data_IF_282262135324
#
_entry.id   IF_282262135324
#
_cell.length_a   1.000
_cell.length_b   1.000
_cell.length_c   1.000
_cell.angle_alpha   90.00
_cell.angle_beta   90.00
_cell.angle_gamma   90.00
#
_symmetry.space_group_name_H-M   'P 1'
#
loop_
_entity.id
_entity.type
_entity.pdbx_description
1 polymer ?
#
# COMPACT_ATOMS: atom_id res chain seq x y z
N UNK A 1 -3.26 13.16 21.48
CA UNK A 1 -2.72 13.62 20.10
C UNK A 1 -1.21 13.16 19.80
N UNK A 2 -1.05 11.62 19.34
CA UNK A 2 0.14 11.20 19.34
C UNK A 2 0.70 10.15 17.77
N UNK A 3 -0.68 10.55 17.05
CA UNK A 3 -0.55 9.59 16.49
C UNK A 3 0.75 9.52 15.04
N UNK A 4 1.22 8.46 14.72
CA UNK A 4 1.80 8.48 13.79
C UNK A 4 0.75 8.67 12.38
N UNK A 5 1.89 9.30 11.38
CA UNK A 5 1.48 9.52 10.27
C UNK A 5 2.12 9.01 9.07
N UNK A 6 1.91 8.24 8.08
CA UNK A 6 2.64 7.40 6.82
C UNK A 6 2.12 8.19 5.10
N UNK A 7 2.66 8.43 4.71
CA UNK A 7 2.57 8.19 3.18
C UNK A 7 3.10 6.79 2.19
N UNK A 8 2.67 6.39 1.50
CA UNK A 8 2.98 5.31 1.03
C UNK A 8 2.44 5.05 -0.58
N UNK A 9 3.21 4.84 -1.50
CA UNK A 9 2.74 4.50 -2.51
C UNK A 9 3.14 3.30 -3.53
N UNK A 10 2.36 2.57 -4.27
CA UNK A 10 2.16 1.20 -4.48
C UNK A 10 0.87 0.92 -5.22
N UNK A 11 0.71 -0.68 -5.37
CA UNK A 11 -0.16 -0.69 -6.04
C UNK A 11 -1.36 -1.68 -5.03
N UNK A 12 -2.27 -1.63 -5.40
CA UNK A 12 -3.07 -2.64 -4.56
C UNK A 12 -3.18 -4.15 -4.94
N UNK A 13 -2.54 -4.72 -3.95
CA UNK A 13 -2.43 -5.88 -3.87
C UNK A 13 -3.01 -7.24 -3.66
N UNK A 14 -4.21 -7.01 -3.57
CA UNK A 14 -5.68 -7.90 -3.76
C UNK A 14 -6.54 -6.91 -4.15
N UNK A 15 -7.66 -8.32 -4.42
CA UNK A 15 -8.78 -7.27 -4.17
C UNK A 15 -9.53 -6.79 -2.96
N UNK A 16 -10.26 -5.39 -3.51
CA UNK A 16 -10.64 -4.45 -2.76
C UNK A 16 -12.31 -5.01 -1.85
N UNK A 17 -11.97 -5.52 -0.70
CA UNK A 17 -13.40 -5.65 0.47
C UNK A 17 -14.11 -4.93 0.78
N UNK A 18 -15.48 -4.69 0.16
CA UNK A 18 -16.38 -3.49 0.99
C UNK A 18 -17.11 -4.63 1.46
N UNK A 19 -17.28 -3.54 2.96
CA UNK A 19 -18.32 -3.59 3.93
C UNK A 19 -19.41 -2.99 4.79
N UNK A 20 -20.54 -3.10 4.86
CA UNK A 20 -21.06 -1.68 5.44
C UNK A 20 -21.60 -2.27 7.08
N UNK A 21 -20.80 -2.03 8.19
CA UNK A 21 -21.07 -2.55 9.34
C UNK A 21 -22.02 -0.72 9.53
N UNK A 22 -23.25 -1.26 10.28
CA UNK A 22 -24.26 -0.05 10.45
C UNK A 22 -24.61 0.88 9.95
N UNK A 23 -24.42 0.49 8.15
CA UNK A 23 -24.67 1.99 7.16
C UNK A 23 -23.56 2.87 6.75
N UNK A 24 -22.07 2.15 7.71
CA UNK A 24 -21.14 2.91 7.49
C UNK A 24 -20.11 2.17 6.16
N UNK A 25 -20.10 2.82 4.98
CA UNK A 25 -19.27 2.24 4.51
C UNK A 25 -17.88 2.28 4.71
N UNK A 26 -16.60 1.16 4.61
CA UNK A 26 -15.67 0.34 4.96
C UNK A 26 -15.27 -0.30 3.86
N UNK A 27 -13.97 -0.04 3.59
CA UNK A 27 -13.33 -0.88 2.78
C UNK A 27 -12.01 -1.01 2.80
N UNK A 28 -11.52 -2.56 3.19
CA UNK A 28 -10.18 -3.12 2.85
C UNK A 28 -9.10 -3.26 1.87
N UNK A 29 -8.15 -2.74 2.03
CA UNK A 29 -6.91 -3.37 1.27
C UNK A 29 -5.51 -3.09 1.51
N UNK A 30 -4.70 -4.04 0.46
CA UNK A 30 -3.51 -3.99 1.15
C UNK A 30 -2.56 -3.29 0.04
N UNK A 31 -1.68 -2.29 0.22
CA UNK A 31 -0.77 -1.59 -0.85
C UNK A 31 0.52 -2.65 -0.52
N UNK A 32 0.94 -2.53 -2.06
CA UNK A 32 2.69 -3.55 -2.27
C UNK A 32 3.42 -2.73 -2.80
N UNK A 33 4.02 -2.17 -1.77
CA UNK A 33 5.03 -0.77 -2.62
C UNK A 33 6.27 -1.18 -2.45
N UNK A 34 6.63 -1.78 -3.46
CA UNK A 34 7.95 -1.79 -4.12
C UNK A 34 9.29 -1.41 -4.30
N UNK A 35 9.98 -1.02 -3.48
CA UNK A 35 11.27 0.18 -3.46
C UNK A 35 11.69 -0.21 -5.24
N UNK A 36 12.32 1.07 -5.99
CA UNK A 36 13.02 1.06 -6.91
C UNK A 36 14.36 1.04 -6.64
N UNK A 37 15.23 0.17 -7.02
CA UNK A 37 16.90 0.54 -6.23
C UNK A 37 18.30 0.84 -7.79
N UNK A 38 19.12 2.07 -7.74
CA UNK A 38 19.72 1.52 -8.79
C UNK A 38 20.65 0.61 -8.36
N UNK A 39 21.29 -0.08 -8.94
CA UNK A 39 22.13 -1.14 -8.86
C UNK A 39 23.09 -0.83 -10.35
N UNK A 40 24.34 -1.25 -10.03
CA UNK A 40 25.14 -0.93 -10.91
C UNK A 40 24.39 -0.65 -13.03
N UNK A 41 23.81 0.68 -12.59
CA UNK A 41 23.55 2.03 -13.35
C UNK A 41 22.44 1.19 -13.77
N UNK A 42 21.45 0.00 -13.48
CA UNK A 42 20.32 -0.27 -13.89
C UNK A 42 19.21 -0.23 -12.54
N UNK A 43 17.98 0.14 -12.52
CA UNK A 43 16.86 0.14 -11.80
C UNK A 43 16.40 -1.48 -11.83
N UNK A 44 16.63 -1.77 -9.96
CA UNK A 44 16.19 -3.47 -9.77
C UNK A 44 14.59 -3.33 -8.68
N UNK A 45 14.25 -3.95 -8.76
CA UNK A 45 13.03 -4.03 -7.64
C UNK A 45 13.87 -4.59 -6.27
N UNK A 46 13.48 -3.84 -4.92
CA UNK A 46 14.05 -4.51 -3.93
C UNK A 46 12.80 -5.46 -3.49
N UNK A 47 12.82 -5.40 -1.73
CA UNK A 47 11.85 -6.45 -1.56
C UNK A 47 10.62 -5.41 -1.45
N UNK A 48 9.52 -6.03 -1.57
CA UNK A 48 7.95 -5.41 -1.56
C UNK A 48 7.44 -5.47 -0.34
#
# INVERSE_FOLDING_TARGET
MSDTYVTLHGWVGSDVTFRDPQGISVVNLRVASTPRLKREGKWVDGDT
#
